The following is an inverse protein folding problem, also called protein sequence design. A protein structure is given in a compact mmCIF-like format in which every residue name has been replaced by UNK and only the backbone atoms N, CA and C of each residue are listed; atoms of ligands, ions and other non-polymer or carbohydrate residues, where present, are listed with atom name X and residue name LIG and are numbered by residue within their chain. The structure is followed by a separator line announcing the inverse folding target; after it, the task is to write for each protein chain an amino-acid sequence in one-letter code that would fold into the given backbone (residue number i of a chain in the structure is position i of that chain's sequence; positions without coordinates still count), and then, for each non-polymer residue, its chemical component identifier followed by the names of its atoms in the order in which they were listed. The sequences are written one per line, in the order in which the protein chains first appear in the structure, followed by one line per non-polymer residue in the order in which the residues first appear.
data_IF_473022737708
#
_entry.id   IF_473022737708
#
_cell.length_a   1.000
_cell.length_b   1.000
_cell.length_c   1.000
_cell.angle_alpha   90.00
_cell.angle_beta   90.00
_cell.angle_gamma   90.00
#
_symmetry.space_group_name_H-M   'P 1'
#
loop_
_entity.id
_entity.type
_entity.pdbx_description
1 polymer ?
#
# COMPACT_ATOMS: atom_id res chain seq x y z
N UNK A 1 17.34 9.79 -5.37
CA UNK A 1 16.30 9.29 -4.74
C UNK A 1 16.87 7.79 -4.27
N UNK A 2 16.64 8.23 -2.57
CA UNK A 2 17.11 7.21 -1.91
C UNK A 2 16.05 6.16 -2.08
N UNK A 3 16.60 5.47 -2.50
CA UNK A 3 15.43 3.71 -2.23
C UNK A 3 16.01 3.48 -0.97
N UNK A 4 14.92 4.27 0.07
CA UNK A 4 14.70 3.29 1.36
C UNK A 4 14.29 2.02 0.96
N UNK A 5 14.89 1.11 1.46
CA UNK A 5 14.69 -0.53 1.28
C UNK A 5 13.12 -0.83 1.99
N UNK A 6 12.17 -0.45 0.95
CA UNK A 6 10.92 -0.55 1.68
C UNK A 6 10.61 -2.69 1.22
N UNK A 7 10.88 -2.90 2.66
CA UNK A 7 10.98 -4.28 2.64
C UNK A 7 9.17 -4.89 1.82
N UNK A 8 9.41 -6.18 0.87
CA UNK A 8 8.88 -6.36 -0.05
C UNK A 8 7.23 -6.96 0.72
N UNK A 9 6.53 -6.85 0.02
CA UNK A 9 5.15 -6.69 0.33
C UNK A 9 4.94 -8.62 0.68
N UNK A 10 4.40 -8.74 2.29
CA UNK A 10 4.40 -9.96 2.68
C UNK A 10 3.48 -10.98 1.89
N UNK A 11 4.14 -11.72 1.77
CA UNK A 11 2.45 -12.85 1.07
C UNK A 11 2.82 -14.12 2.25
N UNK A 12 2.91 -14.11 3.44
CA UNK A 12 2.98 -15.15 4.53
C UNK A 12 1.66 -14.74 4.86
N UNK A 13 0.51 -15.38 5.04
CA UNK A 13 -0.82 -15.26 5.85
C UNK A 13 -0.99 -15.25 7.22
N UNK A 14 0.59 -15.76 8.09
CA UNK A 14 0.80 -15.62 9.28
C UNK A 14 1.24 -14.09 10.32
N UNK A 15 1.64 -13.31 9.14
CA UNK A 15 2.42 -12.33 9.32
C UNK A 15 1.79 -11.32 9.77
N UNK A 16 1.83 -10.29 10.45
CA UNK A 16 1.10 -9.33 10.97
C UNK A 16 0.38 -8.12 10.31
N UNK A 17 1.09 -8.32 8.64
CA UNK A 17 1.51 -7.49 7.81
C UNK A 17 0.60 -7.63 6.39
N UNK A 18 0.31 -8.91 6.50
CA UNK A 18 -0.69 -9.50 5.39
C UNK A 18 -1.75 -8.74 5.03
N UNK A 19 -2.47 -8.37 6.23
CA UNK A 19 -3.87 -7.67 5.92
C UNK A 19 -3.39 -6.46 4.72
N UNK A 20 -2.84 -5.47 5.12
CA UNK A 20 -2.20 -4.75 4.76
C UNK A 20 -1.84 -4.45 3.67
N UNK A 21 -0.60 -5.72 3.28
CA UNK A 21 0.16 -5.48 2.27
C UNK A 21 -0.50 -6.26 1.57
N UNK A 22 -1.79 -6.91 1.31
CA UNK A 22 -2.68 -7.65 0.82
C UNK A 22 -3.79 -6.88 -0.34
N UNK A 23 -3.80 -5.59 0.82
CA UNK A 23 -4.27 -4.43 0.34
C UNK A 23 -4.17 -3.56 -0.75
N UNK A 24 -2.54 -3.03 0.11
CA UNK A 24 -1.61 -2.49 -1.12
C UNK A 24 -1.35 -3.47 -2.70
N UNK A 25 -1.36 -4.89 -2.21
CA UNK A 25 -1.19 -5.37 -3.96
C UNK A 25 -2.43 -5.23 -4.95
N UNK A 26 -3.91 -4.95 -4.01
CA UNK A 26 -4.85 -5.00 -4.73
C UNK A 26 -5.12 -3.47 -5.07
N UNK A 27 -4.69 -2.50 -4.02
CA UNK A 27 -4.90 -1.03 -4.73
C UNK A 27 -3.67 -0.68 -5.82
N UNK A 28 -2.74 -1.31 -6.37
CA UNK A 28 -1.60 -1.64 -7.15
C UNK A 28 -2.40 -1.87 -8.45
N UNK A 29 -3.03 -3.35 -8.17
CA UNK A 29 -3.54 -3.90 -9.44
C UNK A 29 -4.84 -2.92 -10.00
N UNK A 30 -5.52 -2.04 -9.25
CA UNK A 30 -6.52 -1.23 -9.47
C UNK A 30 -6.06 0.57 -10.04
N UNK A 31 -4.85 0.39 -9.52
CA UNK A 31 -4.38 1.85 -10.19
C UNK A 31 -3.76 1.14 -11.79
N UNK A 32 -3.26 0.05 -11.50
CA UNK A 32 -2.52 -0.80 -13.18
C UNK A 32 -4.07 -0.69 -13.82
N UNK A 33 -5.14 -1.25 -13.32
CA UNK A 33 -6.31 -1.29 -14.59
C UNK A 33 -6.65 0.16 -14.78
N UNK A 34 -6.73 1.14 -13.65
CA UNK A 34 -7.05 2.66 -14.19
C UNK A 34 -5.86 3.11 -15.01
N UNK A 35 -5.02 2.72 -15.05
CA UNK A 35 -3.87 3.60 -16.36
C UNK A 35 -4.13 2.65 -17.78
N UNK A 36 -4.68 1.31 -17.27
CA UNK A 36 -4.80 0.91 -19.22
C UNK A 36 -6.20 1.34 -19.64
N UNK A 37 -7.23 1.49 -18.74
CA UNK A 37 -8.28 2.04 -19.39
C UNK A 37 -8.17 3.69 -19.61
N UNK A 38 -7.17 4.38 -19.10
CA UNK A 38 -7.22 5.45 -19.69
C UNK A 38 -6.64 5.57 -21.10
N UNK A 39 -5.95 4.69 -21.05
CA UNK A 39 -5.01 4.49 -22.98
C UNK A 39 -6.35 3.90 -23.62
N UNK A 40 -7.37 3.77 -23.68
CA UNK A 40 -8.32 3.45 -24.13
C UNK A 40 -9.45 4.37 -24.33
N UNK A 41 -9.75 5.58 -23.15
CA UNK A 41 -11.31 6.52 -23.06
C UNK A 41 -11.12 7.24 -23.98
N UNK A 42 -12.36 7.74 -24.11
CA UNK A 42 -12.34 8.87 -24.78
C UNK A 42 -12.46 10.04 -24.24
N UNK A 43 -13.09 10.04 -22.86
CA UNK A 43 -13.11 11.42 -21.95
C UNK A 43 -11.98 11.30 -21.36
N UNK A 44 -10.61 11.96 -21.72
CA UNK A 44 -9.28 12.00 -21.17
C UNK A 44 -9.16 12.82 -19.45
N UNK A 45 -10.69 13.57 -19.38
CA UNK A 45 -10.16 14.43 -18.03
C UNK A 45 -11.05 13.47 -17.22
N UNK A 46 -11.98 12.47 -17.26
CA UNK A 46 -12.26 11.70 -16.08
C UNK A 46 -11.34 10.68 -16.15
N UNK A 47 -11.18 10.18 -16.90
CA UNK A 47 -9.69 8.60 -16.92
C UNK A 47 -8.48 9.46 -15.87
N UNK A 48 -7.85 10.70 -16.23
CA UNK A 48 -7.03 11.03 -15.12
C UNK A 48 -7.79 11.04 -14.20
N UNK A 49 -8.79 11.84 -14.02
CA UNK A 49 -9.32 11.92 -12.36
C UNK A 49 -9.21 10.63 -11.72
N UNK A 50 -9.70 9.43 -11.99
CA UNK A 50 -9.94 8.05 -12.02
C UNK A 50 -8.40 7.26 -11.49
N UNK A 51 -7.06 7.74 -12.17
CA UNK A 51 -5.49 7.31 -11.82
C UNK A 51 -5.63 8.05 -10.75
N UNK A 52 -5.99 9.46 -10.91
CA UNK A 52 -4.99 10.06 -9.28
C UNK A 52 -5.97 9.88 -8.31
N UNK A 53 -7.33 9.19 -8.03
CA UNK A 53 -7.83 8.85 -7.07
C UNK A 53 -7.41 7.47 -6.78
N UNK A 54 -7.18 6.47 -7.97
CA UNK A 54 -6.28 5.12 -7.69
C UNK A 54 -5.12 5.54 -6.53
N UNK A 55 -4.42 6.32 -7.42
CA UNK A 55 -2.91 6.53 -6.74
C UNK A 55 -3.32 7.52 -5.47
N UNK A 56 -3.91 8.07 -4.91
CA UNK A 56 -4.42 8.57 -3.39
C UNK A 56 -4.38 7.28 -2.79
N UNK A 57 -5.49 6.36 -2.86
CA UNK A 57 -5.97 5.09 -2.03
C UNK A 57 -4.64 4.35 -2.15
N UNK A 58 -3.79 4.15 -3.11
CA UNK A 58 -2.49 3.58 -2.79
C UNK A 58 -1.58 3.97 -2.28
N UNK A 59 -1.25 5.49 -2.12
CA UNK A 59 -0.67 6.06 -1.21
C UNK A 59 -1.62 6.03 0.54
N UNK A 60 -2.68 6.01 0.63
CA UNK A 60 -3.16 5.82 1.99
C UNK A 60 -2.72 4.56 2.26
N UNK A 61 -3.16 3.28 1.29
CA UNK A 61 -2.67 1.88 2.29
C UNK A 61 -1.21 1.88 2.36
N UNK A 62 -0.44 2.62 1.53
CA UNK A 62 1.23 2.65 2.24
C UNK A 62 1.37 3.70 3.60
N UNK A 63 0.58 4.28 3.54
CA UNK A 63 0.54 5.22 5.50
C UNK A 63 0.40 4.23 6.07
N UNK A 64 -0.82 3.10 6.23
CA UNK A 64 -1.53 2.33 6.69
C UNK A 64 -0.63 1.82 7.40
N UNK A 65 0.45 0.60 6.16
CA UNK A 65 1.54 -0.30 6.16
C UNK A 65 2.47 0.49 7.62
N UNK A 66 3.07 2.05 6.73
CA UNK A 66 3.73 2.41 7.40
C UNK A 66 3.54 2.53 9.49
N UNK A 67 2.34 2.97 9.42
CA UNK A 67 2.02 2.74 10.93
C UNK A 67 1.44 1.40 11.78
N UNK A 68 1.13 0.81 11.01
CA UNK A 68 1.41 -0.50 11.38
C UNK A 68 2.53 -1.11 11.94
N UNK A 69 3.50 -1.05 10.91
CA UNK A 69 5.00 -1.20 11.16
C UNK A 69 5.16 -0.36 12.78
N UNK A 70 5.41 0.43 12.91
CA UNK A 70 5.34 1.26 13.94
C UNK A 70 4.92 0.88 15.09
N UNK A 71 3.28 0.39 14.80
CA UNK A 71 2.30 -0.41 16.12
C UNK A 71 3.45 -1.64 16.38
N UNK A 72 3.68 -2.45 15.75
CA UNK A 72 4.12 -3.64 15.85
C UNK A 72 5.53 -3.55 16.15
N UNK A 73 6.18 -2.35 16.07
CA UNK A 73 8.07 -2.12 16.53
C UNK A 73 7.22 -1.51 18.25
N UNK A 74 6.59 -0.66 18.62
CA UNK A 74 6.24 -0.40 19.70
C UNK A 74 6.03 -1.42 20.55
N UNK A 75 4.95 -2.85 20.40
CA UNK A 75 4.50 -3.41 21.14
C UNK A 75 5.82 -4.74 21.29
N UNK A 76 6.74 -4.52 20.50
CA UNK A 76 7.51 -5.17 20.47
C UNK A 76 8.64 -4.68 21.57
N UNK A 77 9.02 -3.60 21.82
CA UNK A 77 9.45 -2.88 22.42
C UNK A 77 8.64 -3.08 24.57
N UNK A 78 7.96 -3.40 24.28
CA UNK A 78 7.12 -3.01 25.27
C UNK A 78 6.82 -5.03 25.79
N UNK A 79 7.15 -5.65 25.14
CA UNK A 79 7.29 -7.33 25.85
C UNK A 79 8.85 -7.65 25.90
N UNK A 80 10.26 -6.58 25.29
CA UNK A 80 11.26 -7.21 26.27
C UNK A 80 11.93 -6.35 26.80
N UNK A 81 10.97 -5.41 27.97
CA UNK A 81 11.41 -4.53 28.55
C UNK A 81 10.84 -5.08 30.15
N UNK A 82 9.88 -6.47 30.32
CA UNK A 82 8.92 -7.02 30.83
C UNK A 82 9.96 -8.72 31.71
N UNK A 83 11.42 -8.76 31.16
CA UNK A 83 11.80 -9.58 31.68
C UNK A 83 13.01 -9.56 32.88
#
# INVERSE_FOLDING_TARGET
MTRLYDPPLTVDGHSPLYRVDKAIKLAQQRLDAAIDAKRHHTNQNLAHEVVKEARDALRKTEKMRAARIMELAAAAKSRDGDS
#
